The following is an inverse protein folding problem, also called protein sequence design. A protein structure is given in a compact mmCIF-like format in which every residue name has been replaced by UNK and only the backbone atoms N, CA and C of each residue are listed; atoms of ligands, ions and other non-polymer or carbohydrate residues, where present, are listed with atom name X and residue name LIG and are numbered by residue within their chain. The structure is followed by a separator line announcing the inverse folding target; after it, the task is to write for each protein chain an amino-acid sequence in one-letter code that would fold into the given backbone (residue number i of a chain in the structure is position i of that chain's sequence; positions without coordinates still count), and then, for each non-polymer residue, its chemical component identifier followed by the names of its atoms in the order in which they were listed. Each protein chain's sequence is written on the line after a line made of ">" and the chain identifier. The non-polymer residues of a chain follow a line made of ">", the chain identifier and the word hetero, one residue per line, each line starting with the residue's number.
data_IF_656854198917
#
_entry.id   IF_656854198917
#
_cell.length_a   1.000
_cell.length_b   1.000
_cell.length_c   1.000
_cell.angle_alpha   90.00
_cell.angle_beta   90.00
_cell.angle_gamma   90.00
#
_symmetry.space_group_name_H-M   'P 1'
#
loop_
_entity.id
_entity.type
_entity.pdbx_description
1 polymer ?
#
# COMPACT_ATOMS: atom_id res chain seq x y z
N UNK A 1 23.76 -14.75 5.38
CA UNK A 1 22.76 -15.88 5.44
C UNK A 1 21.95 -15.55 6.19
N UNK A 2 20.91 -15.01 6.11
CA UNK A 2 19.85 -14.70 7.12
C UNK A 2 18.70 -15.04 6.07
N UNK A 3 18.36 -16.60 6.22
CA UNK A 3 17.48 -17.26 5.65
C UNK A 3 16.28 -17.27 7.19
N UNK A 4 15.55 -16.12 6.66
CA UNK A 4 14.73 -16.51 7.64
C UNK A 4 12.91 -16.06 7.01
N UNK A 5 13.35 -17.24 6.16
CA UNK A 5 11.52 -17.33 6.24
C UNK A 5 10.62 -17.56 7.29
N UNK A 6 10.09 -16.67 7.84
CA UNK A 6 9.27 -17.41 8.76
C UNK A 6 7.88 -17.13 8.34
N UNK A 7 7.72 -18.63 8.65
CA UNK A 7 6.44 -19.37 8.13
C UNK A 7 5.51 -19.01 9.26
N UNK A 8 4.62 -18.73 8.49
CA UNK A 8 3.36 -18.16 9.58
C UNK A 8 2.56 -19.12 11.07
N UNK A 9 3.39 -18.40 12.37
CA UNK A 9 2.97 -19.66 13.46
C UNK A 9 1.57 -20.12 13.48
N UNK A 10 1.12 -21.39 13.00
CA UNK A 10 -0.51 -21.87 13.22
C UNK A 10 -1.02 -21.31 14.24
N UNK A 11 -0.84 -20.58 15.36
CA UNK A 11 -1.85 -19.70 16.00
C UNK A 11 -2.41 -18.31 14.91
N UNK A 12 -1.48 -17.95 14.58
CA UNK A 12 -1.69 -16.39 13.69
C UNK A 12 -2.67 -16.98 12.61
N UNK A 13 -2.32 -18.25 12.07
CA UNK A 13 -3.42 -18.31 10.84
C UNK A 13 -4.51 -18.57 11.49
N UNK A 14 -4.46 -18.98 12.53
CA UNK A 14 -5.98 -19.66 13.06
C UNK A 14 -6.58 -18.04 13.11
N UNK A 15 -6.03 -16.73 13.83
CA UNK A 15 -6.65 -15.88 14.48
C UNK A 15 -7.01 -14.65 12.95
N UNK A 16 -6.18 -15.13 12.07
CA UNK A 16 -6.60 -14.77 10.65
C UNK A 16 -7.74 -15.05 9.98
N UNK A 17 -7.91 -16.61 10.45
CA UNK A 17 -9.23 -17.52 9.70
C UNK A 17 -10.57 -16.89 10.37
N UNK A 18 -10.02 -16.46 12.00
CA UNK A 18 -11.41 -16.05 12.76
C UNK A 18 -11.86 -14.28 12.34
N UNK A 19 -10.61 -13.95 11.71
CA UNK A 19 -11.21 -12.29 11.31
C UNK A 19 -11.54 -12.37 10.13
N UNK A 20 -11.22 -12.89 9.42
CA UNK A 20 -12.18 -13.06 8.02
C UNK A 20 -13.36 -13.91 8.53
N UNK A 21 -13.87 -14.98 8.69
CA UNK A 21 -15.36 -15.17 9.69
C UNK A 21 -15.54 -14.34 10.04
N UNK A 22 -14.96 -13.29 10.63
CA UNK A 22 -15.93 -12.33 11.66
C UNK A 22 -16.37 -11.36 10.62
N UNK A 23 -15.83 -11.07 9.17
CA UNK A 23 -16.03 -9.96 8.75
C UNK A 23 -16.75 -10.34 7.54
N UNK A 24 -16.42 -11.75 7.08
CA UNK A 24 -17.79 -12.79 5.89
C UNK A 24 -19.30 -12.68 6.64
N UNK A 25 -19.18 -12.96 7.92
CA UNK A 25 -20.56 -13.68 8.08
C UNK A 25 -20.96 -14.31 7.62
N UNK A 26 -22.29 -14.96 7.14
CA UNK A 26 -22.83 -16.68 7.08
C UNK A 26 -22.42 -16.83 5.49
N UNK A 27 -22.20 -16.19 4.79
CA UNK A 27 -22.28 -16.72 3.10
C UNK A 27 -20.21 -16.78 3.06
N UNK A 28 -19.59 -16.64 4.03
CA UNK A 28 -18.15 -16.77 4.39
C UNK A 28 -17.31 -16.10 2.54
N UNK A 29 -17.96 -14.90 2.52
CA UNK A 29 -17.15 -14.23 1.13
C UNK A 29 -17.23 -12.45 1.69
N UNK A 30 -16.40 -12.08 1.71
CA UNK A 30 -16.65 -10.51 2.28
C UNK A 30 -16.97 -9.67 0.90
N UNK A 31 -17.49 -8.48 0.79
CA UNK A 31 -18.10 -8.05 0.04
C UNK A 31 -17.34 -5.86 0.62
N UNK A 32 -17.56 -5.12 -0.49
CA UNK A 32 -16.58 -3.93 -0.40
C UNK A 32 -16.76 -3.23 1.18
N UNK A 33 -18.32 -2.95 1.30
CA UNK A 33 -18.79 -2.49 2.59
C UNK A 33 -18.09 -3.36 3.84
N UNK A 34 -18.54 -4.68 3.76
CA UNK A 34 -17.97 -5.59 4.70
C UNK A 34 -16.62 -5.70 5.13
N UNK A 35 -15.42 -5.26 4.13
CA UNK A 35 -14.01 -5.07 3.78
C UNK A 35 -14.27 -3.64 4.87
N UNK A 36 -14.40 -2.89 4.31
CA UNK A 36 -14.41 -1.18 4.98
C UNK A 36 -14.48 -1.54 6.70
N UNK A 37 -15.81 -1.94 6.12
CA UNK A 37 -16.30 -2.31 8.10
C UNK A 37 -15.14 -2.85 9.00
N UNK A 38 -14.87 -3.82 9.02
CA UNK A 38 -14.07 -5.20 9.39
C UNK A 38 -12.56 -4.50 9.92
N UNK A 39 -12.27 -3.97 8.57
CA UNK A 39 -10.63 -3.24 8.55
C UNK A 39 -11.01 -1.63 9.37
N UNK A 40 -12.05 -1.30 9.55
CA UNK A 40 -12.06 0.05 10.37
C UNK A 40 -11.47 1.11 8.77
N UNK A 41 -11.31 1.16 7.64
CA UNK A 41 -10.63 2.05 6.66
C UNK A 41 -11.60 2.87 7.04
N UNK A 42 -11.12 3.96 7.25
CA UNK A 42 -11.78 5.54 7.06
C UNK A 42 -12.20 6.14 5.46
N UNK A 43 -10.78 5.66 5.03
CA UNK A 43 -10.75 6.64 3.47
C UNK A 43 -11.31 5.68 2.67
N UNK A 44 -12.34 5.90 1.39
CA UNK A 44 -13.13 5.37 1.15
C UNK A 44 -12.62 4.64 -0.66
N UNK A 45 -11.40 5.43 -0.94
CA UNK A 45 -10.16 5.27 -1.97
C UNK A 45 -9.91 4.34 -1.34
N UNK A 46 -8.51 4.25 -0.87
CA UNK A 46 -7.59 3.38 -0.25
C UNK A 46 -8.69 2.00 0.15
N UNK A 47 -9.99 2.03 1.06
CA UNK A 47 -10.51 0.68 0.98
C UNK A 47 -10.75 -0.11 -0.30
N UNK A 48 -11.45 1.00 -1.52
CA UNK A 48 -11.93 0.27 -2.37
C UNK A 48 -10.61 -0.06 -3.55
N UNK A 49 -9.73 0.41 -3.27
CA UNK A 49 -8.25 0.13 -4.08
C UNK A 49 -7.88 -1.29 -3.09
N UNK A 50 -7.80 -0.96 -2.18
CA UNK A 50 -7.09 -2.44 -1.63
C UNK A 50 -8.16 -3.69 -1.37
N UNK A 51 -9.69 -3.24 -1.34
CA UNK A 51 -10.14 -4.79 -1.91
C UNK A 51 -9.87 -5.15 -3.15
N UNK A 52 -9.48 -4.38 -4.14
CA UNK A 52 -9.51 -4.84 -5.28
C UNK A 52 -8.09 -5.42 -5.88
N UNK A 53 -7.35 -5.77 -4.68
CA UNK A 53 -6.40 -5.91 -4.77
C UNK A 53 -5.68 -7.75 -4.02
N UNK A 54 -7.10 -7.46 -3.27
CA UNK A 54 -7.28 -8.34 -2.65
C UNK A 54 -8.64 -9.34 -3.49
N UNK A 55 -9.55 -9.00 -4.13
CA UNK A 55 -10.44 -9.56 -4.88
C UNK A 55 -9.89 -9.83 -6.53
N UNK A 56 -8.32 -10.81 -6.74
CA UNK A 56 -7.70 -11.15 -7.58
C UNK A 56 -8.68 -11.47 -8.81
N UNK A 57 -9.46 -12.21 -8.73
CA UNK A 57 -10.49 -12.54 -9.71
C UNK A 57 -11.58 -11.82 -10.09
N UNK A 58 -11.69 -10.58 -9.80
CA UNK A 58 -12.61 -9.40 -9.82
C UNK A 58 -14.18 -9.73 -9.80
N UNK A 59 -14.56 -11.00 -9.00
CA UNK A 59 -15.82 -11.04 -8.36
C UNK A 59 -16.94 -10.48 -8.13
N UNK A 60 -15.91 -9.42 -7.05
CA UNK A 60 -16.62 -8.58 -6.51
C UNK A 60 -16.96 -8.79 -4.95
N UNK A 61 -16.08 -9.90 -4.50
CA UNK A 61 -16.54 -10.66 -3.47
C UNK A 61 -14.91 -11.37 -3.11
N UNK A 62 -14.62 -10.95 -1.58
CA UNK A 62 -13.67 -11.84 -1.57
C UNK A 62 -13.28 -13.15 -0.78
N UNK A 63 -12.84 -14.24 -1.32
CA UNK A 63 -12.90 -15.43 -0.65
C UNK A 63 -11.65 -15.57 0.29
N UNK A 64 -11.96 -16.47 1.35
CA UNK A 64 -10.53 -16.89 2.07
C UNK A 64 -9.25 -17.47 1.65
N UNK A 65 -9.56 -17.64 0.28
CA UNK A 65 -8.31 -18.18 -0.41
C UNK A 65 -7.74 -16.44 -0.77
N UNK A 66 -8.12 -15.89 -1.51
CA UNK A 66 -7.68 -14.59 -1.65
C UNK A 66 -7.07 -13.78 -0.38
N UNK A 67 -8.20 -13.73 0.80
CA UNK A 67 -7.72 -12.92 1.85
C UNK A 67 -6.47 -13.65 2.29
N UNK A 68 -5.97 -15.18 2.54
CA UNK A 68 -4.87 -15.54 3.19
C UNK A 68 -4.17 -15.15 1.79
N UNK A 69 -3.80 -15.90 0.96
CA UNK A 69 -3.09 -15.19 -0.19
C UNK A 69 -2.23 -14.14 0.04
N UNK A 70 -3.48 -12.68 -0.08
CA UNK A 70 -2.69 -11.47 -0.22
C UNK A 70 -1.96 -11.23 1.60
N UNK A 71 -2.56 -11.88 2.32
CA UNK A 71 -1.94 -11.66 4.03
C UNK A 71 -1.01 -12.02 3.98
N UNK A 72 -0.26 -13.47 3.57
CA UNK A 72 0.84 -14.01 3.52
C UNK A 72 1.27 -13.42 2.53
N UNK A 73 1.60 -12.95 1.38
CA UNK A 73 2.15 -12.11 0.44
C UNK A 73 2.75 -10.98 0.95
N UNK A 74 1.58 -10.05 1.72
CA UNK A 74 2.28 -8.81 2.88
C UNK A 74 4.05 -9.03 4.10
N UNK A 75 3.02 -10.81 4.72
CA UNK A 75 3.91 -10.71 5.60
C UNK A 75 5.12 -11.70 5.22
N UNK A 76 5.29 -12.38 4.13
CA UNK A 76 5.77 -13.32 3.89
C UNK A 76 6.94 -12.85 2.73
N UNK A 77 6.21 -12.41 2.28
CA UNK A 77 6.69 -12.05 0.89
C UNK A 77 7.87 -11.37 0.85
N UNK A 78 9.08 -11.48 -0.66
CA UNK A 78 10.07 -10.48 -0.32
C UNK A 78 10.20 -9.13 -0.68
N UNK A 79 11.23 -8.49 -0.32
CA UNK A 79 10.91 -6.89 0.15
C UNK A 79 10.59 -6.37 -1.10
N UNK A 80 10.83 -6.78 -2.35
CA UNK A 80 10.07 -6.12 -4.05
C UNK A 80 8.49 -6.95 -4.16
N UNK A 81 7.78 -8.21 -3.39
CA UNK A 81 6.97 -8.04 -3.46
C UNK A 81 5.80 -7.31 -2.60
N UNK A 82 6.69 -6.68 -1.06
CA UNK A 82 5.85 -5.39 -0.59
C UNK A 82 6.39 -4.68 -0.89
N UNK A 83 7.30 -4.08 -1.54
CA UNK A 83 7.12 -2.69 -2.71
C UNK A 83 5.94 -2.56 -3.77
N UNK A 84 5.55 -3.90 -4.42
CA UNK A 84 4.87 -4.02 -5.12
C UNK A 84 3.20 -3.59 -4.46
N UNK A 85 3.22 -4.19 -3.64
CA UNK A 85 1.90 -4.09 -2.73
C UNK A 85 1.52 -2.77 -2.39
N UNK A 86 2.69 -1.98 -1.61
CA UNK A 86 2.70 -0.65 -1.99
C UNK A 86 2.43 -0.07 -2.98
N UNK A 87 3.09 -0.13 -3.70
CA UNK A 87 3.02 0.74 -5.47
C UNK A 87 1.21 0.42 -5.81
N UNK A 88 1.04 -0.65 -5.69
CA UNK A 88 -0.52 -1.42 -6.10
C UNK A 88 -1.86 -0.62 -5.76
N UNK A 89 -1.03 -0.03 -4.34
CA UNK A 89 -2.20 0.33 -2.94
C UNK A 89 -2.44 1.77 -3.00
N UNK A 90 -1.10 2.34 -4.14
CA UNK A 90 -1.35 3.98 -4.07
C UNK A 90 -1.86 4.28 -5.80
N UNK A 91 -1.47 3.34 -6.47
CA UNK A 91 -2.13 3.59 -7.80
C UNK A 91 -3.67 3.41 -7.69
N UNK A 92 -3.79 4.38 -7.34
CA UNK A 92 -5.82 4.09 -7.10
C UNK A 92 -6.76 3.82 -8.22
N UNK A 93 -5.86 4.50 -9.35
CA UNK A 93 -7.09 4.72 -11.10
C UNK A 93 -6.46 3.36 -11.44
N UNK A 94 -5.29 2.02 -10.67
CA UNK A 94 -4.92 1.15 -11.42
C UNK A 94 -4.31 1.30 -13.23
N UNK A 95 -3.87 2.49 -13.07
CA UNK A 95 -3.17 3.08 -14.27
C UNK A 95 -1.81 2.17 -14.58
N UNK A 96 -0.98 1.55 -13.57
CA UNK A 96 0.27 1.24 -13.31
C UNK A 96 1.00 2.17 -13.37
N UNK A 97 0.66 3.26 -12.93
CA UNK A 97 1.78 4.24 -12.57
C UNK A 97 1.15 5.52 -11.54
N UNK A 98 1.62 5.99 -10.59
CA UNK A 98 1.75 7.07 -9.35
C UNK A 98 1.90 8.25 -9.94
N UNK A 99 0.73 8.88 -10.51
CA UNK A 99 0.43 10.45 -10.93
C UNK A 99 0.90 11.51 -9.47
N UNK A 100 0.84 13.02 -9.47
CA UNK A 100 1.24 13.87 -8.91
C UNK A 100 0.03 13.63 -7.19
N UNK A 101 -1.40 13.63 -8.21
CA UNK A 101 -2.14 13.53 -7.02
C UNK A 101 -2.75 12.31 -6.31
N UNK A 102 -2.27 10.88 -6.98
CA UNK A 102 -2.21 9.77 -6.07
C UNK A 102 -0.94 9.94 -4.81
N UNK A 103 0.21 10.65 -5.28
CA UNK A 103 1.51 10.87 -4.32
C UNK A 103 0.79 11.67 -3.30
N UNK A 104 0.40 12.73 -3.39
CA UNK A 104 -0.30 13.55 -2.46
C UNK A 104 -1.12 13.58 -1.65
N UNK A 105 -1.90 12.09 -2.11
CA UNK A 105 -3.59 11.47 -1.46
C UNK A 105 -1.92 10.90 0.03
N UNK A 106 -1.16 10.03 -0.82
CA UNK A 106 -0.11 9.34 0.30
C UNK A 106 0.38 10.22 1.18
N UNK A 107 1.07 11.23 1.05
CA UNK A 107 2.14 12.40 1.64
C UNK A 107 1.08 12.66 2.95
N UNK A 108 -0.32 13.24 2.23
CA UNK A 108 -1.12 13.77 3.56
C UNK A 108 -1.71 13.16 4.26
N UNK A 109 -2.07 11.71 3.86
CA UNK A 109 -2.76 10.65 4.72
C UNK A 109 -1.32 10.44 5.85
N UNK A 110 -0.08 10.22 5.22
CA UNK A 110 0.95 10.25 6.25
C UNK A 110 0.99 10.86 7.56
N UNK A 111 0.74 12.38 7.28
CA UNK A 111 0.96 13.71 7.85
C UNK A 111 -0.28 13.34 8.98
N UNK A 112 -1.62 12.91 8.12
CA UNK A 112 -2.59 12.52 9.68
C UNK A 112 -2.57 11.62 10.35
N UNK A 113 -1.92 10.29 10.03
CA UNK A 113 -1.73 9.25 10.63
C UNK A 113 -0.52 9.77 11.98
N UNK A 114 -0.03 10.09 11.84
CA UNK A 114 2.04 10.44 12.42
C UNK A 114 1.36 12.40 13.64
N UNK A 115 -0.04 12.58 12.85
CA UNK A 115 -0.18 13.64 13.81
C UNK A 115 0.42 15.06 13.45
N UNK A 116 0.95 14.92 12.34
CA UNK A 116 1.68 16.23 11.82
C UNK A 116 1.27 17.05 10.93
N UNK A 117 0.94 18.70 11.52
CA UNK A 117 0.62 19.83 10.63
C UNK A 117 1.24 19.80 9.42
N UNK A 118 0.73 20.17 8.76
CA UNK A 118 1.25 20.61 7.67
C UNK A 118 0.21 21.65 6.73
N UNK A 119 1.18 22.61 6.20
CA UNK A 119 -0.04 23.44 4.84
C UNK A 119 0.65 22.99 3.63
N UNK A 120 -0.70 23.62 2.61
CA UNK A 120 -0.80 22.78 1.12
C UNK A 120 0.28 22.96 0.65
N UNK A 121 0.86 24.15 0.95
CA UNK A 121 2.51 24.68 -0.20
C UNK A 121 3.07 23.91 0.35
N UNK A 122 3.65 23.03 1.37
CA UNK A 122 4.47 22.37 2.17
C UNK A 122 4.42 21.05 1.34
N UNK A 123 3.44 20.57 1.47
CA UNK A 123 2.95 19.33 0.73
C UNK A 123 2.88 19.54 -0.74
N UNK A 124 3.00 20.98 -1.52
CA UNK A 124 2.80 20.81 -2.80
C UNK A 124 4.36 20.14 -3.13
N UNK A 125 5.41 21.17 -2.45
CA UNK A 125 6.85 21.60 -2.55
C UNK A 125 7.12 19.51 -1.78
N UNK A 126 7.08 19.07 -1.45
CA UNK A 126 7.09 17.85 -1.05
C UNK A 126 6.93 16.87 -2.53
N UNK A 127 5.65 16.89 -3.10
CA UNK A 127 5.18 15.91 -4.32
C UNK A 127 6.36 16.24 -5.34
N UNK A 128 6.39 17.91 -5.68
CA UNK A 128 7.79 18.13 -6.33
C UNK A 128 8.61 17.57 -6.39
N UNK A 129 9.14 17.66 -4.94
CA UNK A 129 10.58 17.19 -4.47
C UNK A 129 10.91 15.64 -4.90
N UNK A 130 9.64 15.21 -4.34
CA UNK A 130 9.90 13.41 -4.42
C UNK A 130 9.94 13.31 -6.26
N UNK A 131 8.90 13.83 -6.78
CA UNK A 131 8.55 13.19 -8.39
C UNK A 131 10.30 13.89 -9.21
N UNK A 132 10.47 15.05 -8.81
CA UNK A 132 11.95 15.32 -9.26
C UNK A 132 12.82 14.28 -9.14
N UNK A 133 13.02 13.49 -8.46
CA UNK A 133 14.03 12.57 -7.77
C UNK A 133 13.56 11.22 -7.88
N UNK A 134 12.23 10.83 -8.29
CA UNK A 134 11.96 9.78 -8.36
C UNK A 134 11.65 9.08 -9.60
N UNK A 135 10.94 9.93 -10.73
CA UNK A 135 10.22 10.20 -12.40
C UNK A 135 11.92 10.58 -12.73
N UNK A 136 12.54 9.45 -13.28
CA UNK A 136 14.13 9.68 -13.70
C UNK A 136 13.48 10.18 -14.97
N UNK A 137 12.65 8.97 -15.94
CA UNK A 137 12.45 9.16 -17.57
C UNK A 137 11.54 10.74 -17.66
N UNK A 138 11.91 11.58 -17.19
CA UNK A 138 10.42 12.69 -16.93
C UNK A 138 9.20 12.46 -17.77
N UNK A 139 8.57 11.64 -17.76
CA UNK A 139 7.37 10.91 -18.08
C UNK A 139 6.38 11.85 -17.67
N UNK A 140 5.91 12.35 -16.00
CA UNK A 140 5.06 12.94 -15.49
C UNK A 140 4.50 12.03 -14.59
N UNK A 141 4.55 10.57 -14.33
CA UNK A 141 3.98 9.78 -13.27
C UNK A 141 5.41 9.08 -12.86
N UNK A 142 5.36 7.98 -11.97
CA UNK A 142 6.52 7.40 -11.60
C UNK A 142 5.91 5.84 -11.66
N UNK A 143 6.76 5.19 -12.08
CA UNK A 143 6.86 3.76 -12.21
C UNK A 143 7.21 2.52 -11.29
N UNK A 144 6.90 1.56 -11.28
CA UNK A 144 7.32 0.74 -10.42
C UNK A 144 8.35 0.16 -10.46
N UNK A 145 9.12 0.46 -11.55
CA UNK A 145 10.51 0.33 -11.61
C UNK A 145 11.55 1.50 -10.73
N UNK A 146 10.78 2.98 -10.93
CA UNK A 146 11.55 4.06 -10.37
C UNK A 146 11.24 3.90 -8.92
N UNK A 147 10.10 3.36 -8.22
CA UNK A 147 9.80 3.16 -6.93
C UNK A 147 10.75 2.04 -6.08
N UNK A 148 11.10 1.03 -7.40
CA UNK A 148 12.00 0.33 -6.70
C UNK A 148 13.28 0.85 -6.72
N UNK A 149 13.50 1.46 -7.50
CA UNK A 149 15.29 2.03 -7.39
C UNK A 149 15.73 3.32 -6.65
N UNK A 150 14.43 4.13 -5.99
CA UNK A 150 13.91 4.94 -4.80
C UNK A 150 14.05 3.64 -3.50
N UNK A 151 13.16 2.59 -3.30
CA UNK A 151 13.31 1.84 -2.27
C UNK A 151 15.03 1.74 -2.09
N UNK A 152 15.44 1.42 -3.05
CA UNK A 152 16.97 0.54 -3.14
C UNK A 152 18.09 1.79 -2.55
N UNK A 153 17.82 2.62 -3.01
CA UNK A 153 18.62 3.53 -2.82
C UNK A 153 18.21 4.54 -1.59
N UNK A 154 17.34 4.50 -0.54
CA UNK A 154 16.47 5.38 -0.29
C UNK A 154 17.30 5.65 0.97
N UNK A 155 18.24 5.39 1.62
CA UNK A 155 19.66 6.71 2.56
C UNK A 155 20.27 7.62 1.32
N UNK A 156 20.11 7.22 0.10
CA UNK A 156 20.72 8.76 -0.76
C UNK A 156 19.30 9.42 -0.94
N UNK A 157 18.21 8.58 -1.27
CA UNK A 157 17.38 9.30 -1.90
C UNK A 157 16.51 10.35 -0.39
N UNK A 158 16.71 10.12 0.70
CA UNK A 158 16.62 10.60 2.21
C UNK A 158 17.54 12.02 2.39
N UNK A 159 18.98 11.48 2.19
CA UNK A 159 19.75 12.79 2.35
C UNK A 159 19.73 13.19 1.40
N UNK A 160 18.91 13.70 0.36
CA UNK A 160 18.65 14.84 -0.31
C UNK A 160 17.56 15.31 0.01
N UNK A 161 16.46 15.21 1.00
CA UNK A 161 15.62 16.07 1.57
C UNK A 161 16.44 16.89 3.02
N UNK A 162 17.33 16.27 3.57
CA UNK A 162 17.99 16.58 4.44
C UNK A 162 18.49 18.57 4.32
N UNK A 163 17.70 19.36 4.41
CA UNK A 163 17.82 20.81 4.71
C UNK A 163 19.61 20.74 5.36
N UNK A 164 20.40 21.20 3.91
CA UNK A 164 21.59 21.38 4.71
C UNK A 164 21.57 22.66 5.73
N UNK A 165 22.16 22.40 6.94
CA UNK A 165 22.18 24.07 7.48
C UNK A 165 22.87 24.84 7.31
#
# INVERSE_FOLDING_TARGET
>A
MINSSKKLAGPFLVDLRNKFQEIAGEDQLIDRSEFQEGLEISNEEISNRLFDIFDKDKSGTIDIAEFMETIELVISGTDKDKIRFAFDLHDLDDSGFIDQIELKILIEQSFLENNLDYDEFQLDLLVDEFFRRADTDKSGTIDFGEILDVAHNYQDFLAGFAVKP
#
